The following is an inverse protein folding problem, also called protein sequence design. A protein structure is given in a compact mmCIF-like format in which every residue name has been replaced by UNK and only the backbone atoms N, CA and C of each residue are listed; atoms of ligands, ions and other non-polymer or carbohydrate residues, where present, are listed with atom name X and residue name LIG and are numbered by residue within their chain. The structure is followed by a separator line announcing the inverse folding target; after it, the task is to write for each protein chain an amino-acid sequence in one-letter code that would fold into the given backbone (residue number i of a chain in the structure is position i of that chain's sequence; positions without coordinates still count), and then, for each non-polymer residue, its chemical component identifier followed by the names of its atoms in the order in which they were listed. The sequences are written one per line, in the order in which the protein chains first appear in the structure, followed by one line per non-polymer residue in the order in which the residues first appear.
data_IF_814511277095
#
_entry.id   IF_814511277095
#
_cell.length_a   1.000
_cell.length_b   1.000
_cell.length_c   1.000
_cell.angle_alpha   90.00
_cell.angle_beta   90.00
_cell.angle_gamma   90.00
#
_symmetry.space_group_name_H-M   'P 1'
#
loop_
_entity.id
_entity.type
_entity.pdbx_description
1 polymer ?
#
# COMPACT_ATOMS: atom_id res chain seq x y z
N UNK A 1 13.75 25.62 5.48
CA UNK A 1 13.40 23.90 5.54
C UNK A 1 14.00 23.08 6.04
N UNK A 2 14.13 22.89 6.97
CA UNK A 2 15.45 22.27 7.86
C UNK A 2 15.18 20.39 6.93
N UNK A 3 16.29 19.82 6.91
CA UNK A 3 16.68 18.93 6.01
C UNK A 3 15.81 17.78 6.43
N UNK A 4 14.74 16.68 5.72
CA UNK A 4 14.09 15.47 6.14
C UNK A 4 15.21 14.86 6.47
N UNK A 5 15.36 14.53 7.86
CA UNK A 5 16.13 13.47 8.60
C UNK A 5 15.68 12.17 7.60
N UNK A 6 15.82 12.08 6.55
CA UNK A 6 16.05 10.23 6.24
C UNK A 6 16.64 9.35 7.43
N UNK A 7 15.62 9.08 8.05
CA UNK A 7 16.09 7.75 8.76
C UNK A 7 16.90 6.78 8.11
N UNK A 8 18.02 6.58 8.80
CA UNK A 8 18.85 5.23 8.11
C UNK A 8 17.95 4.02 7.78
N UNK A 9 17.87 4.47 6.26
CA UNK A 9 17.32 2.94 5.49
C UNK A 9 17.87 1.85 5.82
N UNK A 10 18.83 1.98 6.56
CA UNK A 10 19.53 0.38 6.77
C UNK A 10 19.51 -0.37 7.93
N UNK A 11 18.38 0.33 8.58
CA UNK A 11 18.81 0.19 10.34
C UNK A 11 17.09 -0.51 10.47
N UNK A 12 17.43 -2.00 10.58
CA UNK A 12 16.27 -2.88 10.60
C UNK A 12 15.81 -2.70 11.63
N UNK A 13 14.59 -2.09 12.15
CA UNK A 13 13.61 -1.37 13.23
C UNK A 13 13.84 -2.71 14.47
N UNK A 14 13.89 -2.26 15.55
CA UNK A 14 14.00 -3.48 16.83
C UNK A 14 12.55 -4.35 16.70
N UNK A 15 11.63 -4.57 16.20
CA UNK A 15 10.22 -4.61 16.36
C UNK A 15 10.84 -6.05 15.48
N UNK A 16 11.02 -5.91 14.04
CA UNK A 16 11.78 -6.29 12.88
C UNK A 16 12.83 -7.36 13.47
N UNK A 17 13.50 -6.94 14.30
CA UNK A 17 14.57 -7.87 15.15
C UNK A 17 14.24 -8.97 15.72
N UNK A 18 13.49 -8.59 16.63
CA UNK A 18 12.42 -9.45 17.62
C UNK A 18 11.91 -10.26 17.25
N UNK A 19 11.17 -10.02 15.82
CA UNK A 19 9.97 -11.39 15.70
C UNK A 19 11.24 -12.28 14.63
N UNK A 20 12.52 -11.47 13.97
CA UNK A 20 13.08 -12.67 13.39
C UNK A 20 13.42 -13.22 14.11
N UNK A 21 13.95 -13.12 15.43
CA UNK A 21 14.65 -14.49 16.57
C UNK A 21 13.80 -14.92 16.71
N UNK A 22 12.44 -14.81 17.48
CA UNK A 22 11.54 -14.79 17.86
C UNK A 22 11.21 -16.31 17.11
N UNK A 23 10.89 -16.10 15.58
CA UNK A 23 10.87 -17.29 14.66
C UNK A 23 11.77 -18.33 14.15
N UNK A 24 13.02 -17.26 14.55
CA UNK A 24 14.44 -18.72 14.52
C UNK A 24 14.43 -19.45 15.91
N UNK A 25 13.96 -18.67 16.81
CA UNK A 25 13.82 -19.56 18.16
C UNK A 25 12.76 -20.64 18.04
N UNK A 26 11.61 -20.70 17.58
CA UNK A 26 10.75 -21.41 16.69
C UNK A 26 10.98 -22.31 15.77
N UNK A 27 12.33 -22.54 15.53
CA UNK A 27 12.66 -23.34 14.11
C UNK A 27 11.67 -23.09 12.77
N UNK A 28 10.85 -22.21 12.52
CA UNK A 28 10.09 -21.57 11.72
C UNK A 28 10.79 -20.71 10.70
N UNK A 29 12.38 -21.20 10.54
CA UNK A 29 13.28 -20.94 9.51
C UNK A 29 13.30 -21.51 8.19
N UNK A 30 12.17 -21.39 7.30
CA UNK A 30 12.00 -21.97 6.37
C UNK A 30 12.69 -21.68 4.89
N UNK A 31 13.55 -20.36 4.87
CA UNK A 31 14.22 -19.50 3.82
C UNK A 31 13.74 -18.12 4.17
N UNK A 32 13.62 -17.51 2.84
CA UNK A 32 13.89 -15.75 2.47
C UNK A 32 12.10 -15.58 2.83
N UNK A 33 12.38 -14.57 3.88
CA UNK A 33 11.32 -14.15 4.23
C UNK A 33 11.05 -12.17 3.99
N UNK A 34 10.05 -11.82 3.59
CA UNK A 34 9.67 -10.32 3.59
C UNK A 34 8.48 -10.10 5.00
N UNK A 35 9.64 -9.26 5.72
CA UNK A 35 8.98 -8.69 6.75
C UNK A 35 8.31 -6.89 7.19
N UNK A 36 7.45 -7.27 7.04
CA UNK A 36 6.51 -5.33 7.04
C UNK A 36 6.09 -5.78 8.52
N UNK A 37 6.45 -3.95 8.84
CA UNK A 37 6.18 -3.37 10.07
C UNK A 37 5.32 -2.20 9.67
N UNK A 38 3.71 -3.01 10.17
CA UNK A 38 2.50 -2.15 9.45
C UNK A 38 2.60 -0.41 10.72
N UNK A 39 3.31 -0.70 11.92
CA UNK A 39 3.39 0.80 12.13
C UNK A 39 4.72 1.48 11.26
N UNK A 40 5.31 0.71 10.87
CA UNK A 40 6.10 2.39 10.17
C UNK A 40 5.49 2.36 8.79
N UNK A 41 4.55 1.83 8.30
CA UNK A 41 3.61 1.90 7.21
C UNK A 41 3.16 3.26 7.30
N UNK A 42 2.04 3.14 8.71
CA UNK A 42 1.21 3.94 9.12
C UNK A 42 1.76 5.11 9.18
N UNK A 43 3.34 5.00 10.38
CA UNK A 43 3.77 6.42 10.22
C UNK A 43 4.53 7.22 8.81
N UNK A 44 4.69 6.37 8.40
CA UNK A 44 5.02 6.75 6.54
C UNK A 44 3.70 7.89 6.52
N UNK A 45 3.07 6.82 5.92
CA UNK A 45 1.68 7.48 5.58
C UNK A 45 1.00 8.90 5.89
N UNK A 46 1.09 9.09 7.08
CA UNK A 46 0.71 10.30 8.08
C UNK A 46 1.68 11.19 7.73
N UNK A 47 3.24 10.56 8.07
CA UNK A 47 4.17 11.88 7.57
C UNK A 47 3.89 12.59 6.66
N UNK A 48 3.51 11.39 5.90
CA UNK A 48 3.53 12.04 4.18
C UNK A 48 2.07 12.99 4.14
N UNK A 49 1.00 12.65 4.19
CA UNK A 49 -0.29 13.70 4.41
C UNK A 49 -0.27 14.62 5.18
N UNK A 50 0.50 14.48 6.25
CA UNK A 50 0.85 15.89 6.92
C UNK A 50 1.85 16.87 6.49
N UNK A 51 2.36 16.35 5.90
CA UNK A 51 4.02 17.30 5.40
C UNK A 51 3.13 17.92 3.28
N UNK A 52 2.05 16.97 3.46
CA UNK A 52 1.34 17.37 2.13
C UNK A 52 -0.53 18.00 1.78
N UNK A 53 -0.64 18.46 2.80
CA UNK A 53 -2.24 18.33 3.70
C UNK A 53 -3.25 18.77 2.58
N UNK A 54 -2.68 19.26 1.45
CA UNK A 54 -3.84 19.42 -0.21
C UNK A 54 -3.72 18.84 -1.13
N UNK A 55 -2.58 17.64 -0.96
CA UNK A 55 -2.48 16.07 -1.80
C UNK A 55 -3.16 15.15 -1.14
N UNK A 56 -4.27 14.47 -2.39
CA UNK A 56 -4.36 13.09 -2.25
C UNK A 56 -3.52 12.17 -2.48
N UNK A 57 -3.42 11.30 -1.34
CA UNK A 57 -2.46 10.12 -1.61
C UNK A 57 -2.79 8.93 -2.66
N UNK A 58 -1.92 8.55 -3.79
CA UNK A 58 -2.58 7.56 -4.39
C UNK A 58 -1.79 6.62 -4.46
N UNK A 59 -2.03 4.99 -3.52
CA UNK A 59 -0.60 4.52 -3.40
C UNK A 59 -0.54 3.24 -4.15
N UNK A 60 0.50 3.01 -4.92
CA UNK A 60 0.40 2.04 -5.89
C UNK A 60 0.48 0.91 -5.63
N UNK A 61 -0.86 -0.19 -5.77
CA UNK A 61 -0.97 -1.13 -5.66
C UNK A 61 -0.08 -2.46 -5.73
N UNK A 62 0.91 -2.05 -6.84
CA UNK A 62 1.90 -2.81 -6.76
C UNK A 62 3.35 -2.78 -6.28
N UNK A 63 3.41 -1.74 -5.57
CA UNK A 63 4.75 -1.67 -4.70
C UNK A 63 4.47 -2.67 -3.74
N UNK A 64 3.51 -3.18 -2.77
CA UNK A 64 3.07 -3.48 -1.94
C UNK A 64 1.66 -4.25 -1.49
N UNK A 65 0.99 -5.41 -2.50
CA UNK A 65 -0.36 -5.60 -2.65
C UNK A 65 -1.22 -6.91 -1.22
N UNK A 66 0.07 -6.69 -0.81
CA UNK A 66 -0.37 -7.59 1.17
C UNK A 66 -1.65 -6.84 1.12
N UNK A 67 -2.55 -7.98 1.53
CA UNK A 67 -4.41 -7.62 2.37
C UNK A 67 -3.84 -6.80 3.40
N UNK A 68 -3.15 -6.87 4.45
CA UNK A 68 -2.97 -6.07 5.63
C UNK A 68 -2.23 -4.51 5.29
N UNK A 69 -1.66 -4.69 4.16
CA UNK A 69 -1.18 -3.18 3.69
C UNK A 69 -2.19 -2.21 3.16
N UNK A 70 -2.74 -2.69 2.48
CA UNK A 70 -4.13 -1.94 1.92
C UNK A 70 -4.84 -2.27 2.50
N UNK A 71 -5.42 -2.71 3.60
CA UNK A 71 -6.73 -2.13 4.49
C UNK A 71 -5.86 -1.50 5.86
N UNK A 72 -4.92 -1.31 5.59
CA UNK A 72 -4.22 -0.20 7.10
C UNK A 72 -4.37 1.13 5.87
N UNK A 73 -3.91 1.64 4.77
CA UNK A 73 -4.00 2.29 4.12
C UNK A 73 -5.29 2.70 4.02
N UNK A 74 -6.50 1.96 3.52
CA UNK A 74 -7.63 1.93 3.45
C UNK A 74 -8.62 2.53 4.68
N UNK A 75 -8.00 2.18 6.17
CA UNK A 75 -8.84 2.65 6.80
C UNK A 75 -8.20 4.25 6.83
N UNK A 76 -6.54 4.41 6.56
CA UNK A 76 -5.86 5.68 7.06
C UNK A 76 -6.54 7.03 5.95
N UNK A 77 -7.68 6.53 4.86
CA UNK A 77 -7.78 7.49 4.03
C UNK A 77 -7.54 7.90 3.01
N UNK A 78 -6.07 6.47 2.65
CA UNK A 78 -5.32 6.47 1.27
C UNK A 78 -6.48 5.92 -0.02
N UNK A 79 -6.41 6.95 -0.90
CA UNK A 79 -6.76 6.12 -2.38
C UNK A 79 -5.63 5.34 -2.95
N UNK A 80 -5.93 4.83 -4.23
CA UNK A 80 -5.02 3.57 -4.58
C UNK A 80 -5.09 3.95 -5.81
N UNK A 81 -3.85 3.48 -6.89
CA UNK A 81 -3.32 3.86 -8.00
C UNK A 81 -3.48 1.87 -7.94
N UNK A 82 -4.39 1.77 -9.19
CA UNK A 82 -4.46 0.47 -9.67
C UNK A 82 -4.13 -0.31 -11.03
N UNK A 83 -3.08 -0.91 -11.09
CA UNK A 83 -2.25 -1.13 -12.76
C UNK A 83 -3.34 -2.47 -13.04
N UNK A 84 -4.44 -2.73 -13.05
CA UNK A 84 -5.28 -3.92 -13.55
C UNK A 84 -6.45 -4.61 -12.60
N UNK A 85 -7.37 -4.50 -13.22
CA UNK A 85 -8.72 -4.67 -12.74
C UNK A 85 -8.50 -5.97 -11.18
N UNK A 86 -7.73 -7.05 -11.27
CA UNK A 86 -7.48 -7.41 -10.44
C UNK A 86 -6.64 -6.74 -8.95
N UNK A 87 -5.98 -5.78 -9.23
CA UNK A 87 -5.82 -4.62 -8.04
C UNK A 87 -6.80 -3.96 -8.04
N UNK A 88 -8.10 -3.44 -8.84
CA UNK A 88 -8.95 -2.92 -8.09
C UNK A 88 -9.73 -3.50 -7.27
N UNK A 89 -10.21 -5.21 -7.65
CA UNK A 89 -10.67 -6.09 -6.96
C UNK A 89 -10.31 -5.81 -5.57
N UNK A 90 -8.98 -6.13 -5.15
CA UNK A 90 -7.53 -6.32 -3.75
C UNK A 90 -8.14 -5.26 -3.42
N UNK A 91 -8.02 -3.78 -3.77
CA UNK A 91 -8.39 -2.03 -2.87
C UNK A 91 -10.13 -2.43 -2.44
N UNK A 92 -10.70 -2.65 -3.20
CA UNK A 92 -12.12 -2.94 -2.80
C UNK A 92 -12.39 -3.90 -1.70
N UNK A 93 -11.83 -4.93 -1.97
CA UNK A 93 -11.82 -6.06 -0.77
C UNK A 93 -10.91 -5.66 0.49
N UNK A 94 -10.07 -4.59 0.53
CA UNK A 94 -9.77 -4.17 2.10
C UNK A 94 -10.31 -2.69 2.15
N UNK A 95 -11.36 -2.59 1.82
CA UNK A 95 -12.52 -1.95 1.90
C UNK A 95 -12.53 -0.09 1.74
N UNK A 96 -11.84 0.13 0.80
CA UNK A 96 -11.47 1.40 -0.28
C UNK A 96 -13.28 1.76 -0.64
N UNK A 97 -13.20 2.50 -1.13
CA UNK A 97 -15.08 2.72 -1.84
C UNK A 97 -14.05 3.39 -3.49
N UNK A 98 -14.82 2.70 -4.60
CA UNK A 98 -14.23 3.01 -5.84
C UNK A 98 -13.73 4.58 -6.41
N UNK A 99 -14.64 5.49 -5.28
CA UNK A 99 -14.23 6.82 -6.13
C UNK A 99 -12.67 7.25 -5.05
N UNK A 100 -12.50 6.50 -4.45
CA UNK A 100 -10.76 6.60 -4.15
C UNK A 100 -9.53 5.92 -4.76
N UNK A 101 -9.94 4.75 -6.13
CA UNK A 101 -9.21 4.39 -6.94
C UNK A 101 -9.13 5.06 -8.66
N UNK A 102 -7.78 5.41 -8.63
CA UNK A 102 -7.45 5.75 -10.31
C UNK A 102 -7.11 4.30 -10.90
N UNK A 103 -7.56 4.12 -12.05
CA UNK A 103 -6.72 3.28 -12.83
C UNK A 103 -5.70 3.40 -14.05
N UNK A 104 -4.47 3.53 -13.33
CA UNK A 104 -3.28 4.41 -13.11
C UNK A 104 -2.66 3.58 -14.59
N UNK A 105 -2.86 2.14 -14.98
CA UNK A 105 -2.59 1.99 -16.64
C UNK A 105 -2.79 2.28 -18.13
N UNK A 106 -1.54 2.66 -18.33
CA UNK A 106 -2.38 3.37 -19.90
C UNK A 106 -2.52 2.33 -20.96
N UNK A 107 -2.35 1.51 -21.29
CA UNK A 107 -2.85 -0.02 -21.82
C UNK A 107 -3.41 -0.44 -21.56
N UNK A 108 -5.01 -0.47 -21.65
CA UNK A 108 -6.14 -1.23 -20.83
C UNK A 108 -6.86 -1.96 -22.00
N UNK A 109 -7.48 -3.34 -21.79
CA UNK A 109 -8.50 -3.84 -22.32
C UNK A 109 -9.71 -3.71 -22.42
N UNK A 110 -10.31 -3.06 -23.78
CA UNK A 110 -11.99 -2.72 -23.30
C UNK A 110 -12.52 -3.59 -22.61
N UNK A 111 -12.55 -4.80 -21.94
CA UNK A 111 -13.42 -5.67 -21.32
C UNK A 111 -13.24 -5.31 -19.67
N UNK A 112 -11.59 -4.65 -19.32
CA UNK A 112 -10.94 -4.42 -18.23
C UNK A 112 -11.28 -3.08 -18.12
N UNK A 113 -11.93 -2.39 -18.82
CA UNK A 113 -12.21 -0.61 -18.67
C UNK A 113 -13.92 -0.54 -18.43
N UNK A 114 -14.74 -1.85 -19.17
CA UNK A 114 -15.79 -1.65 -18.86
C UNK A 114 -16.54 -2.37 -17.21
N UNK A 115 -15.22 -3.42 -17.10
CA UNK A 115 -15.40 -4.03 -15.82
C UNK A 115 -15.44 -2.83 -14.45
N UNK A 116 -13.80 -2.31 -14.26
CA UNK A 116 -13.71 -0.91 -13.64
C UNK A 116 -14.43 0.15 -13.58
N UNK A 117 -15.30 0.37 -14.82
CA UNK A 117 -16.28 1.57 -14.93
C UNK A 117 -17.86 0.49 -14.30
N UNK A 118 -18.13 -0.51 -14.62
CA UNK A 118 -19.08 -1.41 -14.00
C UNK A 118 -18.74 -1.28 -12.23
N UNK A 119 -17.91 -1.34 -11.63
CA UNK A 119 -17.47 -0.84 -10.42
C UNK A 119 -17.38 -0.07 -9.69
N UNK A 120 -17.66 0.87 -10.42
CA UNK A 120 -17.67 2.34 -10.05
C UNK A 120 -16.52 3.36 -10.26
N UNK A 121 -15.30 3.34 -10.85
CA UNK A 121 -13.87 3.35 -10.94
C UNK A 121 -14.12 4.33 -12.02
N UNK A 122 -13.95 5.66 -11.55
CA UNK A 122 -14.24 7.11 -12.66
C UNK A 122 -12.66 7.76 -12.98
N UNK A 123 -11.66 7.73 -12.74
CA UNK A 123 -10.60 8.20 -12.46
C UNK A 123 -9.89 7.21 -13.20
N UNK A 124 -9.10 7.50 -14.71
CA UNK A 124 -8.27 6.50 -15.52
C UNK A 124 -7.23 7.75 -16.11
N UNK A 125 -5.47 6.89 -16.50
CA UNK A 125 -5.15 7.66 -17.34
C UNK A 125 -4.60 6.95 -18.53
#
# INVERSE_FOLDING_TARGET
MPPLELGDRDAMTARIREFLKARRDRGVDDGPCLVVDLDVVRTNYQNFAKALPDTRVFYAVKANPAPEVLALLAKLGSCFDAASVAEIDMVLAAGATADRISYGNTIKKERDIARAHKLGVRLYA
#
